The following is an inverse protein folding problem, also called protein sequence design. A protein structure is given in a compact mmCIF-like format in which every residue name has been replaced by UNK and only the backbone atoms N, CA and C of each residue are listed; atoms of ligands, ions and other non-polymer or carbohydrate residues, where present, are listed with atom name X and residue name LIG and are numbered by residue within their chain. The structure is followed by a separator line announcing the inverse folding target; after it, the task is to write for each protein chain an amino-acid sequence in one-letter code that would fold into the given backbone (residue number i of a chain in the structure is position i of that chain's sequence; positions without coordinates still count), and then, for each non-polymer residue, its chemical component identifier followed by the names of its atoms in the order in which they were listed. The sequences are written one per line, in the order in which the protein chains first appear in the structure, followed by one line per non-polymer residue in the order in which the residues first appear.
data_IF_538012516970
#
_entry.id   IF_538012516970
#
_cell.length_a   1.000
_cell.length_b   1.000
_cell.length_c   1.000
_cell.angle_alpha   90.00
_cell.angle_beta   90.00
_cell.angle_gamma   90.00
#
_symmetry.space_group_name_H-M   'P 1'
#
loop_
_entity.id
_entity.type
_entity.pdbx_description
1 polymer ?
#
# COMPACT_ATOMS: atom_id res chain seq x y z
N UNK A 1 13.14 -51.51 33.19
CA UNK A 1 12.70 -50.97 32.11
C UNK A 1 13.19 -52.14 31.55
N UNK A 2 12.53 -52.63 30.47
CA UNK A 2 12.31 -53.67 29.24
C UNK A 2 13.07 -53.45 28.05
N UNK A 3 13.83 -54.29 27.70
CA UNK A 3 15.12 -54.42 26.91
C UNK A 3 14.49 -55.67 25.69
N UNK A 4 15.13 -55.62 24.62
CA UNK A 4 15.38 -56.83 23.63
C UNK A 4 16.80 -57.27 23.84
N UNK A 5 16.68 -58.13 23.63
CA UNK A 5 17.69 -59.11 23.64
C UNK A 5 17.52 -60.33 22.39
N UNK A 6 18.32 -60.70 21.64
CA UNK A 6 18.69 -61.84 20.68
C UNK A 6 18.35 -63.45 21.41
N UNK A 7 17.66 -64.17 21.12
CA UNK A 7 17.10 -65.30 21.25
C UNK A 7 17.85 -66.17 20.66
N UNK A 8 18.64 -67.45 21.47
CA UNK A 8 19.07 -68.67 20.77
C UNK A 8 18.57 -69.37 19.42
N UNK A 9 17.50 -68.77 18.86
CA UNK A 9 16.88 -69.88 18.15
C UNK A 9 16.46 -68.42 17.06
N UNK A 10 17.07 -67.84 17.19
CA UNK A 10 17.16 -66.51 15.44
C UNK A 10 16.07 -65.43 16.14
N UNK A 11 15.18 -65.71 17.09
CA UNK A 11 13.94 -64.85 17.58
C UNK A 11 14.44 -63.80 18.54
N UNK A 12 13.66 -62.79 18.35
CA UNK A 12 13.76 -62.09 19.92
C UNK A 12 13.64 -62.16 21.10
N UNK A 13 13.88 -62.00 22.41
CA UNK A 13 13.25 -61.85 23.46
C UNK A 13 13.09 -60.64 24.44
N UNK A 14 11.81 -60.29 25.16
CA UNK A 14 12.07 -58.95 26.06
C UNK A 14 12.11 -59.61 27.24
N UNK A 15 12.59 -58.22 28.44
CA UNK A 15 13.06 -58.78 29.61
C UNK A 15 13.81 -57.97 30.11
N UNK A 16 13.79 -58.08 31.47
CA UNK A 16 14.27 -56.83 32.13
C UNK A 16 15.65 -56.83 32.99
N UNK A 17 16.31 -56.34 33.48
CA UNK A 17 17.24 -56.38 34.33
C UNK A 17 16.64 -56.56 35.74
N UNK A 18 17.13 -57.60 37.23
CA UNK A 18 16.86 -57.24 38.68
C UNK A 18 17.65 -56.60 39.03
N UNK A 19 17.52 -55.77 39.94
CA UNK A 19 18.24 -55.27 40.62
C UNK A 19 19.18 -55.46 41.60
N UNK A 20 19.49 -56.83 41.40
CA UNK A 20 20.54 -57.78 41.41
C UNK A 20 21.41 -58.48 40.21
N UNK A 21 21.29 -57.62 39.43
CA UNK A 21 21.86 -57.82 37.91
C UNK A 21 21.25 -58.96 37.18
N UNK A 22 20.24 -59.87 37.45
CA UNK A 22 20.19 -60.76 36.82
C UNK A 22 19.22 -60.69 35.97
N UNK A 23 18.96 -61.52 34.79
CA UNK A 23 18.05 -61.10 33.35
C UNK A 23 16.62 -62.14 33.82
N UNK A 24 15.39 -61.29 33.96
CA UNK A 24 14.37 -62.02 34.11
C UNK A 24 13.69 -61.65 32.25
N UNK A 25 13.37 -63.00 31.92
CA UNK A 25 12.40 -63.27 30.91
C UNK A 25 10.90 -62.85 31.15
N UNK A 26 10.47 -62.28 30.14
CA UNK A 26 8.99 -62.07 29.94
C UNK A 26 8.60 -62.79 28.66
N UNK A 27 9.24 -62.29 27.98
CA UNK A 27 8.39 -63.11 26.55
C UNK A 27 9.68 -63.41 25.16
N UNK A 28 9.43 -64.43 24.83
CA UNK A 28 10.40 -64.99 23.67
C UNK A 28 9.80 -65.39 22.31
N UNK A 29 11.07 -65.70 21.37
CA UNK A 29 10.62 -66.21 20.09
C UNK A 29 9.69 -64.69 19.37
N UNK A 30 10.20 -63.25 19.83
CA UNK A 30 9.51 -62.50 19.06
C UNK A 30 10.33 -62.18 17.53
N UNK A 31 9.54 -62.06 16.57
CA UNK A 31 10.29 -60.90 15.48
C UNK A 31 10.45 -60.21 16.10
N UNK A 32 11.94 -59.36 15.32
CA UNK A 32 11.96 -58.08 15.76
C UNK A 32 11.24 -56.76 16.03
N UNK A 33 10.41 -56.57 14.69
CA UNK A 33 9.34 -55.83 14.93
C UNK A 33 8.23 -55.80 16.01
N UNK A 34 7.88 -57.44 16.34
CA UNK A 34 7.00 -57.70 17.62
C UNK A 34 7.61 -57.97 18.85
N UNK A 35 9.15 -57.66 19.31
CA UNK A 35 9.74 -57.25 20.06
C UNK A 35 9.42 -55.67 20.44
N UNK A 36 10.15 -55.12 19.60
CA UNK A 36 9.85 -53.20 19.71
C UNK A 36 8.79 -52.93 20.31
N UNK A 37 7.53 -53.68 19.36
CA UNK A 37 6.13 -52.74 19.72
C UNK A 37 5.91 -53.65 21.47
N UNK A 38 6.18 -54.85 21.70
CA UNK A 38 6.34 -54.86 23.05
C UNK A 38 6.87 -54.42 23.90
N UNK A 39 8.01 -53.85 23.52
CA UNK A 39 9.07 -53.39 24.60
C UNK A 39 8.49 -51.82 24.84
N UNK A 40 8.14 -50.91 23.69
CA UNK A 40 7.50 -49.68 24.09
C UNK A 40 6.27 -49.93 24.56
N UNK A 41 5.43 -50.65 24.20
CA UNK A 41 3.91 -51.11 25.37
C UNK A 41 4.49 -51.44 26.51
N UNK A 42 5.48 -52.03 27.22
CA UNK A 42 5.42 -52.17 28.53
C UNK A 42 6.46 -51.17 29.16
N UNK A 43 7.48 -50.05 28.60
CA UNK A 43 8.04 -48.89 28.77
C UNK A 43 6.93 -47.93 28.86
N UNK A 44 5.95 -48.09 28.45
CA UNK A 44 4.72 -47.00 28.84
C UNK A 44 4.38 -46.77 27.46
N UNK A 45 4.70 -46.57 26.22
CA UNK A 45 3.35 -46.97 25.46
C UNK A 45 3.83 -45.43 24.15
N UNK A 46 4.99 -44.24 24.60
CA UNK A 46 4.18 -43.55 24.31
C UNK A 46 5.72 -42.55 23.58
N UNK A 47 6.41 -43.62 23.05
CA UNK A 47 7.47 -43.04 22.25
C UNK A 47 6.28 -42.92 20.69
N UNK A 48 5.76 -43.62 20.39
CA UNK A 48 4.91 -43.36 18.84
C UNK A 48 3.98 -42.27 18.94
N UNK A 49 3.14 -42.60 19.76
CA UNK A 49 2.25 -41.36 19.88
C UNK A 49 2.74 -39.95 20.11
N UNK A 50 4.32 -39.84 20.72
CA UNK A 50 4.94 -38.59 21.09
C UNK A 50 5.46 -37.63 19.99
N UNK A 51 5.97 -38.85 19.16
CA UNK A 51 6.27 -38.48 17.69
C UNK A 51 5.00 -38.45 16.58
N UNK A 52 3.82 -39.06 16.62
CA UNK A 52 3.02 -38.80 15.36
C UNK A 52 2.38 -37.14 16.42
N UNK A 53 2.49 -36.99 17.66
CA UNK A 53 1.91 -35.36 18.06
C UNK A 53 2.82 -34.69 17.72
N UNK A 54 3.99 -34.80 17.61
CA UNK A 54 5.37 -33.90 17.42
C UNK A 54 5.32 -33.66 15.71
N UNK A 55 5.17 -34.86 14.53
CA UNK A 55 5.31 -34.71 13.38
C UNK A 55 4.07 -33.81 12.93
N UNK A 56 2.13 -33.54 13.74
CA UNK A 56 1.09 -33.03 13.39
C UNK A 56 1.43 -32.05 13.86
N UNK A 57 2.54 -31.53 14.95
CA UNK A 57 2.65 -30.17 15.36
C UNK A 57 3.47 -29.23 14.29
N UNK A 58 4.25 -29.81 13.98
CA UNK A 58 5.35 -29.02 12.72
C UNK A 58 4.30 -29.16 11.38
N UNK A 59 3.80 -30.04 10.99
CA UNK A 59 2.46 -29.84 9.73
C UNK A 59 2.14 -28.62 10.24
N UNK A 60 1.43 -28.39 11.31
CA UNK A 60 0.58 -27.26 11.23
C UNK A 60 1.01 -26.55 11.57
N UNK A 61 2.48 -26.40 12.15
CA UNK A 61 3.63 -24.99 11.90
C UNK A 61 3.34 -24.76 10.65
N UNK A 62 4.00 -25.43 9.95
CA UNK A 62 4.27 -25.53 7.91
C UNK A 62 3.01 -24.86 7.45
N UNK A 63 2.11 -25.35 7.86
CA UNK A 63 0.25 -25.24 7.10
C UNK A 63 0.25 -23.56 7.64
N UNK A 64 0.28 -22.90 8.59
CA UNK A 64 0.42 -21.63 9.02
C UNK A 64 1.25 -20.92 8.59
N UNK A 65 2.84 -21.26 8.56
CA UNK A 65 3.56 -20.54 7.77
C UNK A 65 3.21 -19.78 6.49
N UNK A 66 2.72 -21.33 5.71
CA UNK A 66 2.19 -21.09 4.49
C UNK A 66 1.15 -20.15 4.45
N UNK A 67 0.04 -20.29 5.22
CA UNK A 67 -1.18 -19.32 4.67
C UNK A 67 -0.49 -17.76 5.29
N UNK A 68 0.37 -17.92 6.04
CA UNK A 68 0.64 -16.47 6.53
C UNK A 68 1.09 -15.71 5.39
N UNK A 69 1.86 -16.34 4.60
CA UNK A 69 2.86 -16.19 2.84
C UNK A 69 2.23 -15.80 2.03
N UNK A 70 0.84 -16.30 1.86
CA UNK A 70 0.02 -16.41 1.06
C UNK A 70 -0.57 -15.45 1.12
N UNK A 71 -1.41 -14.71 2.24
CA UNK A 71 -2.13 -13.84 3.01
C UNK A 71 -1.15 -12.38 2.84
N UNK A 72 0.22 -12.62 2.76
CA UNK A 72 1.05 -11.73 2.47
C UNK A 72 1.23 -11.38 1.51
N UNK A 73 1.22 -11.89 0.72
CA UNK A 73 1.80 -12.26 -1.07
C UNK A 73 0.34 -11.32 -1.83
N UNK A 74 -0.71 -11.97 -1.02
CA UNK A 74 -2.16 -10.99 -1.97
C UNK A 74 -2.45 -9.50 -1.41
N UNK A 75 -1.81 -9.19 0.37
CA UNK A 75 -1.75 -7.99 0.72
C UNK A 75 -0.75 -6.63 -0.32
N UNK A 76 0.49 -7.62 -0.76
CA UNK A 76 1.07 -6.92 -1.51
C UNK A 76 0.54 -6.47 -3.02
N UNK A 77 -0.12 -7.73 -3.47
CA UNK A 77 -0.92 -7.46 -4.89
C UNK A 77 -1.59 -6.52 -4.95
N UNK A 78 -2.72 -6.68 -3.62
CA UNK A 78 -4.01 -5.55 -3.69
C UNK A 78 -3.24 -4.34 -3.35
N UNK A 79 -1.88 -4.08 -2.39
CA UNK A 79 -0.82 -2.94 -2.46
C UNK A 79 -1.09 -2.43 -3.98
N UNK A 80 -0.10 -3.27 -4.62
CA UNK A 80 0.59 -2.52 -5.60
C UNK A 80 -0.71 -2.23 -6.81
N UNK A 81 -1.67 -3.08 -6.66
CA UNK A 81 -2.78 -2.31 -8.25
C UNK A 81 -3.73 -1.45 -7.48
N UNK A 82 -3.66 -0.93 -5.77
CA UNK A 82 -4.33 -0.06 -5.63
C UNK A 82 -3.53 1.15 -5.67
N UNK A 83 -1.87 1.32 -5.66
CA UNK A 83 -0.84 2.00 -5.91
C UNK A 83 -1.08 2.89 -7.69
N UNK A 84 -1.45 0.94 -8.39
CA UNK A 84 -1.23 1.47 -10.06
C UNK A 84 -3.07 2.30 -10.17
N UNK A 85 -4.10 1.68 -9.88
CA UNK A 85 -5.42 2.78 -9.78
C UNK A 85 -5.38 3.74 -9.50
N UNK A 86 -3.78 4.27 -8.35
CA UNK A 86 -4.45 5.77 -8.19
C UNK A 86 -3.43 6.58 -8.87
N UNK A 87 -1.99 5.88 -9.50
CA UNK A 87 -1.44 6.30 -10.79
C UNK A 87 -2.37 6.89 -11.73
N UNK A 88 -2.96 6.20 -12.55
CA UNK A 88 -3.38 6.19 -13.37
C UNK A 88 -4.95 7.10 -13.59
N UNK A 89 -5.33 7.19 -12.29
CA UNK A 89 -6.49 8.37 -11.73
C UNK A 89 -5.79 9.66 -11.92
N UNK A 90 -4.28 9.83 -11.61
CA UNK A 90 -3.39 11.13 -11.36
C UNK A 90 -3.76 11.55 -12.83
N UNK A 91 -3.11 10.73 -13.52
CA UNK A 91 -2.66 10.70 -14.79
C UNK A 91 -3.56 11.63 -15.65
N UNK A 92 -4.88 10.73 -15.73
CA UNK A 92 -6.15 11.18 -16.29
C UNK A 92 -6.31 12.64 -15.75
N UNK A 93 -6.44 12.93 -14.61
CA UNK A 93 -6.66 14.46 -14.23
C UNK A 93 -5.86 15.14 -14.61
N UNK A 94 -4.28 14.60 -14.58
CA UNK A 94 -3.49 15.55 -15.17
C UNK A 94 -3.79 15.67 -16.76
N UNK A 95 -4.25 14.78 -17.57
CA UNK A 95 -4.41 15.14 -18.60
C UNK A 95 -5.51 15.66 -19.20
N UNK A 96 -6.78 16.26 -18.09
CA UNK A 96 -7.98 17.10 -18.28
C UNK A 96 -7.34 18.16 -18.04
N UNK A 97 -6.82 18.12 -16.99
CA UNK A 97 -6.20 19.73 -16.89
C UNK A 97 -5.11 20.10 -17.64
N UNK A 98 -4.45 19.61 -18.61
CA UNK A 98 -3.75 20.45 -19.65
C UNK A 98 -4.42 20.44 -21.03
N UNK A 99 -5.70 19.58 -21.27
CA UNK A 99 -6.28 19.92 -22.31
C UNK A 99 -7.28 21.15 -21.96
N UNK A 100 -7.75 21.19 -20.40
CA UNK A 100 -8.20 22.79 -20.33
C UNK A 100 -7.35 23.62 -20.78
N UNK A 101 -6.21 23.40 -20.12
CA UNK A 101 -5.34 24.66 -20.38
C UNK A 101 -5.21 25.04 -21.48
N UNK A 102 -4.47 24.09 -22.67
CA UNK A 102 -4.97 23.96 -24.01
C UNK A 102 -6.21 24.94 -24.39
N UNK A 103 -7.38 24.12 -24.61
CA UNK A 103 -8.74 25.01 -24.58
C UNK A 103 -8.65 26.59 -24.45
N UNK A 104 -8.20 26.98 -23.01
CA UNK A 104 -8.17 28.46 -22.98
C UNK A 104 -7.31 29.55 -23.40
N UNK A 105 -5.73 28.64 -23.48
CA UNK A 105 -4.66 29.20 -24.68
C UNK A 105 -5.49 29.08 -25.95
N UNK A 106 -6.02 28.47 -26.36
CA UNK A 106 -6.62 28.53 -27.86
C UNK A 106 -7.58 29.95 -27.61
N UNK A 107 -8.55 30.08 -26.75
CA UNK A 107 -9.67 30.71 -26.56
C UNK A 107 -8.87 32.34 -26.73
N UNK A 108 -7.86 32.36 -25.96
CA UNK A 108 -6.89 33.27 -25.38
C UNK A 108 -6.59 34.22 -26.89
N UNK A 109 -6.06 33.27 -28.25
CA UNK A 109 -5.25 33.19 -28.95
C UNK A 109 -6.32 33.86 -30.67
N UNK A 110 -7.75 33.54 -30.17
CA UNK A 110 -8.48 33.90 -31.26
C UNK A 110 -9.05 35.20 -30.54
N UNK A 111 -9.41 35.26 -29.26
CA UNK A 111 -9.71 36.69 -28.86
C UNK A 111 -9.04 37.46 -29.24
N UNK A 112 -7.14 37.13 -29.05
CA UNK A 112 -6.40 38.24 -29.49
C UNK A 112 -6.03 38.15 -31.25
N UNK A 113 -6.60 37.53 -32.07
CA UNK A 113 -6.99 37.38 -33.55
C UNK A 113 -8.15 38.48 -33.88
N UNK A 114 -8.96 38.03 -33.36
CA UNK A 114 -10.23 39.01 -33.46
C UNK A 114 -9.70 40.58 -33.11
N UNK A 115 -9.35 41.06 -31.73
CA UNK A 115 -9.16 41.81 -31.46
C UNK A 115 -8.23 42.98 -32.66
N UNK A 116 -6.90 42.04 -33.09
CA UNK A 116 -5.79 42.50 -33.90
C UNK A 116 -6.62 42.91 -35.65
N UNK A 117 -7.92 41.80 -35.90
CA UNK A 117 -8.64 42.03 -37.09
C UNK A 117 -9.85 43.36 -36.78
N UNK A 118 -10.18 43.70 -35.17
CA UNK A 118 -11.01 44.54 -35.14
C UNK A 118 -10.35 46.11 -35.35
N UNK A 119 -8.89 46.01 -34.67
CA UNK A 119 -8.20 46.69 -35.22
C UNK A 119 -7.28 47.67 -35.95
N UNK A 120 -7.69 46.28 -37.38
CA UNK A 120 -7.04 46.61 -38.34
C UNK A 120 -8.46 47.14 -39.41
N UNK A 121 -9.19 46.81 -39.16
CA UNK A 121 -10.78 47.52 -39.76
C UNK A 121 -10.83 48.73 -39.12
N UNK A 122 -10.97 49.20 -37.73
CA UNK A 122 -10.84 50.23 -36.95
C UNK A 122 -9.91 50.85 -36.90
N UNK A 123 -8.75 51.58 -37.17
CA UNK A 123 -7.61 51.71 -36.56
C UNK A 123 -8.27 52.48 -35.92
N UNK A 124 -7.48 52.68 -34.52
CA UNK A 124 -8.00 54.35 -33.68
C UNK A 124 -7.74 55.00 -34.35
N UNK A 125 -8.78 56.57 -34.00
CA UNK A 125 -7.80 58.19 -34.86
C UNK A 125 -7.40 58.16 -33.91
N UNK A 126 -7.26 58.90 -32.58
CA UNK A 126 -7.01 59.51 -31.64
C UNK A 126 -6.44 58.23 -30.63
N UNK A 127 -5.54 58.31 -29.70
CA UNK A 127 -4.70 57.84 -28.84
C UNK A 127 -5.08 58.86 -27.34
N UNK A 128 -6.16 58.97 -27.40
CA UNK A 128 -6.42 59.79 -25.74
C UNK A 128 -5.65 59.04 -24.16
N UNK A 129 -4.75 59.33 -23.97
CA UNK A 129 -4.40 58.91 -22.83
C UNK A 129 -5.39 59.21 -21.53
N UNK A 130 -5.68 58.34 -21.31
CA UNK A 130 -6.84 57.91 -20.43
C UNK A 130 -5.70 58.12 -19.21
N UNK A 131 -4.88 58.94 -18.47
CA UNK A 131 -4.94 59.29 -16.95
C UNK A 131 -3.84 57.96 -16.67
N UNK A 132 -2.51 58.93 -16.69
CA UNK A 132 -1.36 58.56 -15.83
C UNK A 132 -1.57 60.00 -14.73
N UNK A 133 -1.54 58.92 -13.22
CA UNK A 133 -1.93 59.56 -11.60
C UNK A 133 -0.79 61.01 -11.76
N UNK A 134 0.49 60.94 -12.76
CA UNK A 134 1.41 62.23 -13.03
C UNK A 134 1.00 63.19 -13.94
N UNK A 135 0.03 63.07 -14.61
CA UNK A 135 -0.48 63.87 -15.66
C UNK A 135 -1.67 65.11 -15.01
N UNK A 136 -2.24 64.54 -14.19
CA UNK A 136 -3.75 64.84 -13.80
C UNK A 136 -3.27 66.39 -12.67
N UNK A 137 -3.58 67.27 -12.87
CA UNK A 137 -2.95 68.51 -11.90
C UNK A 137 -4.07 68.85 -10.77
N UNK A 138 -4.84 67.68 -10.35
CA UNK A 138 -5.59 67.53 -9.38
C UNK A 138 -6.58 68.70 -9.24
N UNK A 139 -7.18 69.59 -10.43
CA UNK A 139 -8.08 70.26 -9.99
C UNK A 139 -9.57 69.67 -10.72
N UNK A 140 -11.05 70.14 -10.05
CA UNK A 140 -11.96 69.08 -10.82
C UNK A 140 -12.53 71.38 -11.20
N UNK A 141 -13.39 70.94 -11.94
CA UNK A 141 -13.87 72.00 -12.51
C UNK A 141 -15.24 71.92 -12.05
N UNK A 142 -16.32 72.61 -11.63
CA UNK A 142 -17.27 73.06 -11.41
C UNK A 142 -18.16 74.16 -11.94
N UNK A 143 -18.65 73.99 -13.35
CA UNK A 143 -20.43 74.86 -13.94
C UNK A 143 -21.46 75.03 -13.17
N UNK A 144 -21.01 76.32 -12.10
CA UNK A 144 -21.99 76.98 -11.51
C UNK A 144 -23.65 76.92 -12.14
N UNK A 145 -24.83 76.69 -12.36
CA UNK A 145 -26.08 77.05 -13.00
C UNK A 145 -26.17 78.73 -13.19
N UNK A 146 -25.39 79.68 -12.43
CA UNK A 146 -25.29 80.78 -13.17
C UNK A 146 -24.46 81.25 -14.60
N UNK A 147 -23.93 79.97 -15.08
CA UNK A 147 -23.05 80.06 -16.43
C UNK A 147 -21.26 80.30 -15.89
N UNK A 148 -20.86 80.39 -14.74
CA UNK A 148 -19.26 80.75 -14.28
C UNK A 148 -19.17 79.54 -13.46
N UNK A 149 -17.98 78.84 -14.27
CA UNK A 149 -16.84 77.55 -13.87
C UNK A 149 -15.91 78.04 -12.34
N UNK A 150 -15.88 77.52 -11.99
CA UNK A 150 -15.34 76.75 -10.47
C UNK A 150 -14.26 75.89 -10.18
N UNK A 151 -12.77 76.06 -10.34
CA UNK A 151 -12.27 75.57 -10.45
C UNK A 151 -11.47 74.69 -8.99
N UNK A 152 -11.70 73.91 -8.34
CA UNK A 152 -11.34 73.11 -7.42
C UNK A 152 -10.07 72.94 -7.40
N UNK A 153 -9.66 72.79 -6.67
CA UNK A 153 -7.91 71.90 -6.43
C UNK A 153 -8.50 70.66 -5.26
N UNK A 154 -8.90 69.39 -5.65
CA UNK A 154 -8.53 68.21 -5.12
C UNK A 154 -8.11 68.57 -3.50
N UNK A 155 -6.41 68.67 -3.28
CA UNK A 155 -5.90 69.02 -2.09
C UNK A 155 -6.93 69.26 -1.52
N UNK A 156 -7.96 70.64 -1.43
CA UNK A 156 -9.02 71.48 -0.45
C UNK A 156 -9.88 70.66 0.01
N UNK A 157 -10.08 69.40 -0.64
CA UNK A 157 -11.24 68.36 -0.44
C UNK A 157 -10.72 67.74 0.96
N UNK A 158 -10.80 68.07 1.80
CA UNK A 158 -10.71 67.05 3.41
C UNK A 158 -11.44 67.76 3.97
#
# INVERSE_FOLDING_TARGET
MYVIREGFFGGHEVGYYRPDGEWERHTGGLSERAADELVNRLNGGNATSTREHMDRLEEMERAREDAELRVQQQRWAAAEQESANLAAQAQLGESERARWLAAQEEDRQRARAEAYEELRRYPPRELRGVGGLSGWDGVVDFRRKTGETISIPVTAIV
#
